data_IF_740352848805
#
_entry.id   IF_740352848805
#
_cell.length_a   1.000
_cell.length_b   1.000
_cell.length_c   1.000
_cell.angle_alpha   90.00
_cell.angle_beta   90.00
_cell.angle_gamma   90.00
#
_symmetry.space_group_name_H-M   'P 1'
#
loop_
_entity.id
_entity.type
_entity.pdbx_description
1 polymer ?
#
# COMPACT_ATOMS: atom_id res chain seq x y z
N UNK A 1 -24.87 -10.14 15.84
CA UNK A 1 -23.87 -9.38 15.64
C UNK A 1 -23.75 -8.30 16.35
N UNK A 2 -22.18 -7.75 16.66
CA UNK A 2 -21.78 -6.64 17.08
C UNK A 2 -21.72 -5.73 16.40
N UNK A 3 -22.21 -4.09 15.81
CA UNK A 3 -22.09 -3.46 14.82
C UNK A 3 -20.07 -3.44 15.06
N UNK A 4 -19.69 -3.18 16.08
CA UNK A 4 -18.30 -2.84 15.76
C UNK A 4 -17.95 -4.64 15.68
N UNK A 5 -18.14 -5.61 15.37
CA UNK A 5 -17.76 -6.52 14.24
C UNK A 5 -17.85 -6.84 13.10
N UNK A 6 -19.15 -6.25 12.73
CA UNK A 6 -19.38 -6.41 11.64
C UNK A 6 -18.46 -4.98 10.60
N UNK A 7 -18.46 -3.94 11.25
CA UNK A 7 -17.10 -2.98 10.64
C UNK A 7 -15.95 -3.69 10.60
N UNK A 8 -15.45 -4.22 12.13
CA UNK A 8 -14.11 -4.94 11.81
C UNK A 8 -13.82 -5.92 10.55
N UNK A 9 -15.16 -6.84 10.26
CA UNK A 9 -15.38 -7.50 9.20
C UNK A 9 -15.05 -6.78 7.77
N UNK A 10 -15.71 -5.87 7.71
CA UNK A 10 -15.68 -4.86 6.45
C UNK A 10 -14.65 -4.15 6.23
N UNK A 11 -13.66 -4.09 7.30
CA UNK A 11 -12.60 -3.76 7.53
C UNK A 11 -11.72 -4.53 6.78
N UNK A 12 -11.33 -5.63 6.92
CA UNK A 12 -10.61 -7.34 7.17
C UNK A 12 -10.80 -6.96 5.18
N UNK A 13 -12.06 -7.25 4.68
CA UNK A 13 -12.32 -7.59 3.57
C UNK A 13 -12.02 -6.48 2.36
N UNK A 14 -12.35 -4.62 2.97
CA UNK A 14 -11.70 -3.91 1.96
C UNK A 14 -9.63 -3.94 2.14
N UNK A 15 -9.05 -4.43 3.05
CA UNK A 15 -7.94 -4.95 2.83
C UNK A 15 -7.56 -5.84 2.35
N UNK A 16 -7.98 -6.90 2.20
CA UNK A 16 -7.94 -8.03 1.48
C UNK A 16 -8.50 -7.91 -0.21
N UNK A 17 -9.02 -7.02 -0.17
CA UNK A 17 -9.65 -6.78 -1.85
C UNK A 17 -8.37 -5.14 -2.27
N UNK A 18 -8.12 -4.95 -1.06
CA UNK A 18 -7.72 -3.42 -2.14
C UNK A 18 -6.11 -3.89 -1.88
N UNK A 19 -5.63 -3.98 -0.56
CA UNK A 19 -4.40 -4.41 -0.46
C UNK A 19 -3.54 -5.49 -0.90
N UNK A 20 -4.06 -7.09 -0.45
CA UNK A 20 -3.90 -8.22 -0.93
C UNK A 20 -3.00 -8.38 -2.60
N UNK A 21 -4.21 -7.56 -3.38
CA UNK A 21 -3.78 -8.15 -4.61
C UNK A 21 -2.26 -7.20 -4.94
N UNK A 22 -2.08 -6.14 -4.65
CA UNK A 22 -0.92 -5.44 -4.87
C UNK A 22 -0.27 -6.14 -4.10
N UNK A 23 0.12 -6.82 -3.26
CA UNK A 23 0.93 -7.26 -2.49
C UNK A 23 1.45 -8.31 -3.43
N UNK A 24 0.54 -9.37 -3.65
CA UNK A 24 0.68 -10.24 -4.35
C UNK A 24 1.46 -9.84 -5.46
N UNK A 25 0.90 -9.11 -6.36
CA UNK A 25 1.57 -8.27 -7.50
C UNK A 25 2.98 -7.81 -7.71
N UNK A 26 3.15 -7.02 -6.53
CA UNK A 26 4.76 -6.30 -6.25
C UNK A 26 5.45 -7.68 -5.52
N UNK A 27 4.91 -8.73 -4.86
CA UNK A 27 5.92 -10.25 -4.89
C UNK A 27 6.62 -10.78 -6.25
N UNK A 28 5.03 -11.14 -7.36
CA UNK A 28 5.22 -11.93 -8.69
C UNK A 28 6.40 -10.12 -9.55
N UNK A 29 6.28 -9.13 -9.25
CA UNK A 29 7.06 -8.44 -9.99
C UNK A 29 8.56 -8.52 -9.69
N UNK A 30 8.66 -8.66 -8.00
CA UNK A 30 9.99 -8.97 -7.57
C UNK A 30 10.94 -10.27 -7.84
N UNK A 31 10.11 -11.40 -7.90
CA UNK A 31 10.64 -12.25 -8.38
C UNK A 31 10.40 -12.61 -10.03
N UNK A 32 9.64 -12.19 -10.60
CA UNK A 32 10.07 -11.97 -12.07
C UNK A 32 10.84 -10.64 -12.51
N UNK A 33 11.27 -9.86 -11.96
CA UNK A 33 12.34 -8.81 -12.59
C UNK A 33 13.49 -9.28 -12.31
N UNK A 34 13.56 -9.40 -10.28
CA UNK A 34 14.95 -9.34 -9.69
C UNK A 34 15.54 -10.73 -9.62
N UNK A 35 15.09 -11.79 -10.06
CA UNK A 35 15.43 -13.39 -10.31
C UNK A 35 16.38 -13.22 -11.55
N UNK A 36 15.63 -12.97 -12.45
CA UNK A 36 16.51 -13.04 -13.77
C UNK A 36 17.15 -11.61 -14.04
N UNK A 37 17.77 -10.69 -13.41
CA UNK A 37 18.60 -9.47 -13.25
C UNK A 37 20.03 -9.65 -12.51
N UNK A 38 19.38 -10.65 -11.54
CA UNK A 38 21.00 -11.35 -10.95
C UNK A 38 21.29 -12.69 -11.71
N UNK A 39 20.90 -13.62 -11.94
CA UNK A 39 21.11 -14.83 -12.78
C UNK A 39 21.80 -14.73 -14.41
N UNK A 40 20.83 -13.93 -14.86
CA UNK A 40 20.89 -14.40 -16.45
C UNK A 40 21.76 -13.29 -17.46
N UNK A 41 21.88 -11.85 -16.65
CA UNK A 41 21.98 -10.73 -17.48
C UNK A 41 23.51 -10.01 -17.37
N UNK A 42 24.11 -9.41 -17.77
CA UNK A 42 25.01 -8.72 -18.10
C UNK A 42 24.60 -7.12 -18.06
N UNK A 43 23.90 -6.52 -17.14
CA UNK A 43 22.76 -5.30 -16.92
C UNK A 43 24.08 -3.88 -16.71
N UNK A 44 23.33 -3.17 -17.22
CA UNK A 44 24.09 -1.74 -17.21
C UNK A 44 24.16 -1.47 -15.93
N UNK A 45 24.91 -1.32 -15.82
CA UNK A 45 25.50 -0.38 -14.09
C UNK A 45 24.56 -0.01 -13.12
N UNK A 46 23.46 0.72 -13.99
CA UNK A 46 22.46 1.70 -13.35
C UNK A 46 21.88 1.05 -13.16
N UNK A 47 20.99 0.01 -13.90
CA UNK A 47 19.43 -0.70 -13.88
C UNK A 47 19.46 -1.22 -12.32
N UNK A 48 20.51 -1.82 -11.65
CA UNK A 48 20.49 -2.51 -10.22
C UNK A 48 20.26 -1.30 -9.05
N UNK A 49 20.93 -0.21 -9.14
CA UNK A 49 20.57 0.42 -8.11
C UNK A 49 19.03 1.23 -8.57
N UNK A 50 18.55 1.72 -9.72
CA UNK A 50 17.47 2.11 -9.83
C UNK A 50 16.00 1.16 -9.28
N UNK A 51 16.46 -0.07 -9.70
CA UNK A 51 15.52 -1.27 -9.28
C UNK A 51 14.82 -1.26 -8.10
N UNK A 52 16.15 -1.19 -7.37
CA UNK A 52 16.11 -0.91 -5.47
C UNK A 52 15.68 0.24 -5.32
N UNK A 53 15.46 1.34 -6.14
CA UNK A 53 15.11 2.61 -5.79
C UNK A 53 13.78 2.29 -5.85
N UNK A 54 13.11 1.51 -6.91
CA UNK A 54 11.76 1.55 -6.98
C UNK A 54 11.00 0.23 -6.11
N UNK A 55 11.48 -0.34 -5.92
CA UNK A 55 11.79 -1.37 -4.38
C UNK A 55 11.52 -0.91 -3.72
N UNK A 56 12.26 0.11 -3.32
CA UNK A 56 12.52 1.23 -2.02
C UNK A 56 11.08 2.09 -1.47
N UNK A 57 10.54 2.68 -3.06
CA UNK A 57 9.00 3.23 -2.60
C UNK A 57 8.12 2.32 -2.41
N UNK A 58 7.69 1.31 -3.31
CA UNK A 58 6.63 0.37 -3.33
C UNK A 58 6.97 -0.14 -2.21
N UNK A 59 7.50 -0.24 -0.96
CA UNK A 59 7.99 -1.47 0.07
C UNK A 59 7.37 -0.58 1.03
N UNK A 60 7.67 0.59 1.24
CA UNK A 60 7.80 2.04 1.83
C UNK A 60 5.95 2.08 1.86
N UNK A 61 5.45 2.28 0.70
CA UNK A 61 3.99 2.20 0.45
C UNK A 61 3.08 1.19 1.09
N UNK A 62 3.84 0.09 0.34
CA UNK A 62 2.74 -1.29 1.37
C UNK A 62 2.78 -1.62 2.61
N UNK A 63 4.24 -0.88 3.01
CA UNK A 63 4.50 -0.80 5.04
C UNK A 63 3.43 0.02 5.22
N UNK A 64 3.20 0.84 4.67
CA UNK A 64 2.46 2.07 5.09
C UNK A 64 1.19 2.14 5.43
N UNK A 65 0.25 1.34 3.79
CA UNK A 65 -0.82 0.42 4.19
C UNK A 65 -1.02 -0.22 5.19
N UNK A 66 -0.46 -0.99 5.22
CA UNK A 66 -0.49 -2.28 6.42
C UNK A 66 -0.26 -2.01 7.39
N UNK A 67 0.25 -0.79 7.82
CA UNK A 67 0.54 -0.22 9.29
C UNK A 67 -0.89 0.64 9.76
N UNK A 68 -1.28 1.33 8.78
CA UNK A 68 -2.13 2.04 8.69
C UNK A 68 -3.63 0.79 8.97
N UNK A 69 -3.73 0.10 8.56
CA UNK A 69 -4.99 -0.75 8.12
C UNK A 69 -4.92 -1.20 9.72
N UNK A 70 -3.67 -1.77 10.66
CA UNK A 70 -3.38 -2.59 11.45
C UNK A 70 -3.85 -1.53 12.80
N UNK A 71 -3.52 -0.31 12.23
CA UNK A 71 -3.98 0.73 13.40
C UNK A 71 -5.31 0.96 13.56
N UNK A 72 -6.17 0.73 12.41
CA UNK A 72 -7.21 1.26 12.07
C UNK A 72 -7.82 -0.04 12.78
N UNK A 73 -7.60 -1.17 13.01
CA UNK A 73 -8.22 -2.46 14.06
C UNK A 73 -8.13 -2.50 15.05
N UNK A 74 -7.16 -1.76 15.90
CA UNK A 74 -7.07 -1.51 17.01
C UNK A 74 -7.76 -1.09 17.99
N UNK A 75 -7.69 -0.67 19.41
CA UNK A 75 -8.92 -1.10 19.99
C UNK A 75 -8.66 0.70 21.53
N UNK A 76 -7.17 0.95 20.66
CA UNK A 76 -6.93 1.99 20.82
C UNK A 76 -6.70 2.67 20.14
N UNK A 77 -7.15 4.02 19.44
CA UNK A 77 -6.83 4.82 18.31
C UNK A 77 -5.72 5.83 18.62
N UNK A 78 -4.75 5.60 18.90
CA UNK A 78 -3.08 6.04 18.68
C UNK A 78 -2.68 5.75 17.41
N UNK A 79 -2.20 6.92 16.96
CA UNK A 79 -1.74 6.92 15.30
C UNK A 79 -0.02 7.48 16.02
N UNK A 80 0.57 6.62 15.87
CA UNK A 80 2.37 6.88 15.98
C UNK A 80 2.20 7.73 14.70
N UNK A 81 3.44 8.94 15.43
CA UNK A 81 3.84 9.15 14.21
C UNK A 81 3.32 9.47 12.46
N UNK A 82 1.99 10.45 13.50
CA UNK A 82 0.86 10.68 12.15
C UNK A 82 1.64 11.45 10.50
N UNK A 83 2.65 12.37 10.92
CA UNK A 83 3.55 12.64 9.81
C UNK A 83 3.95 11.87 8.60
N UNK A 84 4.59 10.61 9.43
CA UNK A 84 5.39 9.25 8.64
C UNK A 84 3.92 9.19 7.90
N UNK A 85 2.61 8.47 8.34
CA UNK A 85 1.59 8.01 7.98
C UNK A 85 0.83 8.44 6.85
N UNK A 86 0.96 9.70 7.07
CA UNK A 86 0.82 10.80 5.85
C UNK A 86 1.32 10.80 4.95
N UNK A 87 2.80 11.05 4.73
CA UNK A 87 3.82 10.67 3.66
C UNK A 87 3.67 9.25 3.09
N UNK A 88 3.42 8.58 4.03
CA UNK A 88 3.27 6.92 3.52
C UNK A 88 2.03 6.85 2.19
N UNK A 89 0.96 7.75 3.11
CA UNK A 89 -0.14 7.80 1.66
C UNK A 89 -0.44 8.18 0.99
N UNK A 90 0.37 9.95 0.84
CA UNK A 90 0.99 10.81 -0.36
C UNK A 90 1.77 10.02 -1.66
N UNK A 91 2.77 9.23 -0.63
CA UNK A 91 3.86 8.43 -1.62
C UNK A 91 2.68 7.12 -2.41
N UNK A 92 2.14 6.52 -1.77
CA UNK A 92 1.40 5.49 -2.05
C UNK A 92 0.37 5.77 -2.83
N UNK A 93 -0.32 6.99 -2.85
CA UNK A 93 -1.60 7.80 -3.70
C UNK A 93 -0.45 8.30 -4.93
N UNK A 94 0.72 8.81 -5.03
CA UNK A 94 1.77 9.07 -6.51
C UNK A 94 2.25 8.08 -6.95
N UNK A 95 2.75 7.26 -6.44
CA UNK A 95 3.32 6.48 -7.11
C UNK A 95 2.33 4.87 -7.90
N UNK A 96 1.17 4.96 -6.78
CA UNK A 96 0.24 3.85 -7.92
C UNK A 96 -0.51 4.88 -9.19
N UNK A 97 -0.37 5.98 -9.04
CA UNK A 97 -0.80 6.96 -10.00
C UNK A 97 -0.11 6.94 -11.45
N UNK A 98 1.28 6.87 -10.68
CA UNK A 98 2.30 6.87 -12.13
C UNK A 98 2.18 5.93 -12.43
N UNK A 99 1.88 4.48 -11.89
CA UNK A 99 1.97 3.14 -12.09
C UNK A 99 0.51 2.75 -12.86
N UNK A 100 0.03 3.03 -12.35
CA UNK A 100 -1.90 3.52 -13.47
C UNK A 100 -1.49 4.11 -14.20
N UNK A 101 -0.99 5.24 -14.65
CA UNK A 101 -0.44 6.02 -15.69
C UNK A 101 0.23 5.23 -17.01
N UNK A 102 1.28 4.46 -16.43
CA UNK A 102 1.91 3.54 -17.15
C UNK A 102 1.11 2.01 -17.82
N UNK A 103 0.05 1.46 -16.94
CA UNK A 103 -0.66 0.43 -17.41
C UNK A 103 -2.27 0.95 -17.86
N UNK A 104 -2.77 2.23 -18.08
CA UNK A 104 -3.88 2.73 -18.54
C UNK A 104 -4.59 1.83 -19.05
N UNK A 105 -4.14 0.86 -20.36
CA UNK A 105 -4.32 0.14 -21.34
C UNK A 105 -5.30 -0.94 -20.45
N UNK A 106 -5.27 -0.84 -19.72
CA UNK A 106 -5.38 -2.42 -18.36
C UNK A 106 -6.31 -1.75 -17.10
N UNK A 107 -7.68 -1.60 -17.78
CA UNK A 107 -8.45 -1.14 -16.46
C UNK A 107 -8.04 -1.89 -15.25
N UNK A 108 -8.07 -2.89 -15.30
CA UNK A 108 -7.99 -3.98 -13.64
C UNK A 108 -7.16 -3.44 -13.22
N UNK A 109 -5.95 -3.37 -13.91
CA UNK A 109 -4.60 -2.90 -13.35
C UNK A 109 -4.29 -1.47 -12.44
N UNK A 110 -4.70 -0.63 -13.75
CA UNK A 110 -5.01 0.66 -12.73
C UNK A 110 -5.70 0.83 -11.39
N UNK A 111 -7.17 -0.12 -11.68
CA UNK A 111 -7.96 -0.31 -9.95
C UNK A 111 -6.90 -0.97 -9.06
N UNK A 112 -5.97 -1.99 -9.13
CA UNK A 112 -5.49 -2.75 -8.67
C UNK A 112 -4.28 -1.72 -8.15
N UNK A 113 -3.29 -0.22 -8.48
CA UNK A 113 -2.76 -0.07 -8.44
C UNK A 113 -3.05 1.07 -7.64
N UNK A 114 -4.12 2.11 -7.83
CA UNK A 114 -5.18 2.96 -6.78
C UNK A 114 -6.03 2.45 -6.23
N UNK A 115 -6.60 1.59 -5.43
CA UNK A 115 -7.32 1.30 -4.41
C UNK A 115 -6.30 1.16 -3.36
N UNK A 116 -5.16 0.62 -3.19
CA UNK A 116 -4.18 0.24 -1.54
C UNK A 116 -4.50 1.90 -0.95
N UNK A 117 -4.08 3.16 -1.96
CA UNK A 117 -3.60 4.61 -1.74
C UNK A 117 -4.72 5.10 -1.02
N UNK A 118 -6.13 4.79 -1.92
CA UNK A 118 -7.16 5.34 -1.01
C UNK A 118 -7.86 4.71 -0.20
N UNK A 119 -7.92 3.56 -0.27
CA UNK A 119 -8.22 2.24 1.28
C UNK A 119 -7.14 2.84 2.37
N UNK A 120 -6.28 3.02 2.32
CA UNK A 120 -5.19 3.73 2.86
C UNK A 120 -5.46 5.33 3.49
N UNK A 121 -5.84 6.05 2.89
CA UNK A 121 -6.53 7.01 2.89
C UNK A 121 -7.42 7.35 4.05
N UNK A 122 -9.03 6.88 2.95
CA UNK A 122 -9.81 6.39 4.42
C UNK A 122 -9.76 5.72 5.29
N UNK A 123 -8.79 4.92 5.91
CA UNK A 123 -8.48 4.24 6.83
C UNK A 123 -7.81 5.13 7.83
N UNK A 124 -6.58 5.85 7.22
CA UNK A 124 -6.06 6.85 7.92
C UNK A 124 -7.07 8.35 8.47
N UNK A 125 -8.41 8.31 8.00
CA UNK A 125 -9.13 9.16 7.79
C UNK A 125 -9.89 9.20 8.71
N UNK A 126 -9.99 7.16 9.08
CA UNK A 126 -11.20 7.15 9.79
C UNK A 126 -10.49 6.86 11.55
N UNK A 127 -9.10 6.49 11.57
CA UNK A 127 -8.88 6.43 12.76
C UNK A 127 -8.41 7.63 13.29
N UNK A 128 -7.87 9.15 12.34
CA UNK A 128 -7.83 10.07 13.15
C UNK A 128 -8.93 10.57 13.81
N UNK A 129 -9.59 10.39 13.06
CA UNK A 129 -11.67 10.82 13.49
C UNK A 129 -11.87 10.01 14.73
N UNK A 130 -11.27 8.75 14.87
CA UNK A 130 -11.31 8.01 16.16
C UNK A 130 -10.79 8.47 17.61
N UNK A 131 -9.55 9.16 17.31
CA UNK A 131 -8.40 9.56 17.89
C UNK A 131 -8.80 10.65 18.41
N UNK A 132 -9.57 11.63 17.67
CA UNK A 132 -10.16 13.39 18.09
C UNK A 132 -11.42 12.75 19.15
N UNK A 133 -11.97 11.43 19.02
CA UNK A 133 -13.43 11.59 19.75
C UNK A 133 -13.05 10.94 20.73
N UNK A 134 -11.58 10.05 21.06
CA UNK A 134 -11.64 9.66 22.23
C UNK A 134 -10.63 10.24 23.51
N UNK A 135 -9.97 11.58 22.45
CA UNK A 135 -9.05 12.90 23.73
C UNK A 135 -9.86 13.98 23.74
#
# INVERSE_FOLDING_TARGET
MDKLTTFRIGLTLAAVLGLMPLTLLFIVGCIGFFFPMFVISEQPLFAIPMALGLMSISLFGLWSCWKIYLLSMAEIPVVPNRRLLICGVAVTLIWGGVLAGFTHKFAQLVYIFMMPGLLSAALLWHTLRRERQAG
#
